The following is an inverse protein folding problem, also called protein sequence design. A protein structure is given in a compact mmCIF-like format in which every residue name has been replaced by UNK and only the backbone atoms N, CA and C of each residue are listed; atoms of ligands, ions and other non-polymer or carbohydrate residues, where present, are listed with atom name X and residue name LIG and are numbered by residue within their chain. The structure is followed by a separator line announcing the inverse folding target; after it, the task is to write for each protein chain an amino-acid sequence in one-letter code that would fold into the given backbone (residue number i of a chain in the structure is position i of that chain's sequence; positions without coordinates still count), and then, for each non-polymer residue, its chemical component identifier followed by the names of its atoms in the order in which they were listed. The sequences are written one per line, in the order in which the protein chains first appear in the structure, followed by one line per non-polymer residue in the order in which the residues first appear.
data_IF_196360062608
#
_entry.id   IF_196360062608
#
_cell.length_a   1.000
_cell.length_b   1.000
_cell.length_c   1.000
_cell.angle_alpha   90.00
_cell.angle_beta   90.00
_cell.angle_gamma   90.00
#
_symmetry.space_group_name_H-M   'P 1'
#
loop_
_entity.id
_entity.type
_entity.pdbx_description
1 polymer ?
#
# COMPACT_ATOMS: atom_id res chain seq x y z
N UNK A 1 -2.15 -14.53 -4.35
CA UNK A 1 -2.29 -13.21 -3.58
C UNK A 1 -2.07 -13.44 -1.92
N UNK A 2 -0.83 -12.67 -1.86
CA UNK A 2 -0.18 -12.74 -0.36
C UNK A 2 -0.55 -12.33 0.78
N UNK A 3 -0.42 -12.70 1.84
CA UNK A 3 -1.29 -12.14 2.78
C UNK A 3 -0.58 -11.37 3.76
N UNK A 4 -0.72 -9.65 3.98
CA UNK A 4 0.47 -8.97 4.68
C UNK A 4 -0.26 -8.75 6.26
N UNK A 5 0.02 -9.29 6.96
CA UNK A 5 -1.07 -8.78 8.53
C UNK A 5 -0.45 -7.66 9.47
N UNK A 6 -1.02 -6.50 8.80
CA UNK A 6 -0.04 -5.16 9.25
C UNK A 6 -0.14 -5.07 10.91
N UNK A 7 -1.02 -6.02 11.50
CA UNK A 7 -1.16 -5.97 13.02
C UNK A 7 0.11 -6.69 13.76
N UNK A 8 0.56 -7.35 12.87
CA UNK A 8 1.94 -8.36 12.96
C UNK A 8 3.18 -8.19 12.74
N UNK A 9 2.94 -7.78 11.61
CA UNK A 9 4.62 -7.02 11.04
C UNK A 9 4.98 -5.42 11.26
N UNK A 10 3.75 -4.98 11.22
CA UNK A 10 3.69 -3.66 11.58
C UNK A 10 4.45 -3.16 10.17
N UNK A 11 3.90 -1.45 9.79
CA UNK A 11 3.62 -0.32 9.13
C UNK A 11 5.23 -1.06 7.82
N UNK A 12 6.08 -0.91 8.88
CA UNK A 12 7.74 -1.20 8.45
C UNK A 12 7.96 -2.32 8.19
N UNK A 13 7.18 -4.01 8.57
CA UNK A 13 6.99 -4.43 8.03
C UNK A 13 6.62 -5.01 6.69
N UNK A 14 5.43 -4.43 6.78
CA UNK A 14 4.43 -4.48 5.38
C UNK A 14 5.22 -3.79 4.04
N UNK A 15 5.82 -2.30 4.80
CA UNK A 15 6.72 -1.88 3.35
C UNK A 15 7.83 -2.18 2.75
N UNK A 16 8.79 -2.65 3.81
CA UNK A 16 10.04 -3.63 3.72
C UNK A 16 9.62 -4.88 2.83
N UNK A 17 8.47 -5.55 2.73
CA UNK A 17 8.22 -6.53 2.47
C UNK A 17 8.01 -6.38 0.69
N UNK A 18 7.24 -5.76 0.90
CA UNK A 18 6.60 -4.76 -0.53
C UNK A 18 8.29 -4.17 -1.79
N UNK A 19 9.25 -3.57 -0.79
CA UNK A 19 10.06 -2.98 -1.16
C UNK A 19 11.61 -4.24 -1.35
N UNK A 20 11.19 -5.00 -0.92
CA UNK A 20 12.75 -6.02 -1.31
C UNK A 20 12.19 -6.97 -2.67
N UNK A 21 11.09 -6.73 -3.11
CA UNK A 21 11.05 -7.38 -4.26
C UNK A 21 11.38 -6.81 -5.58
N UNK A 22 12.28 -7.58 -6.67
CA UNK A 22 13.00 -7.44 -7.95
C UNK A 22 11.66 -5.95 -8.54
N UNK A 23 12.23 -4.89 -8.84
CA UNK A 23 11.35 -3.69 -9.65
C UNK A 23 10.69 -4.23 -11.07
N UNK A 24 10.92 -5.35 -11.21
CA UNK A 24 10.05 -5.70 -12.79
C UNK A 24 8.94 -6.79 -12.26
N UNK A 25 8.57 -7.20 -10.90
CA UNK A 25 7.69 -8.07 -9.34
C UNK A 25 6.42 -7.44 -9.94
N UNK A 26 5.25 -8.85 -10.55
CA UNK A 26 4.42 -8.23 -10.83
C UNK A 26 3.16 -9.40 -9.75
N UNK A 27 3.33 -9.00 -8.10
CA UNK A 27 2.53 -9.71 -7.45
C UNK A 27 1.55 -8.62 -6.67
N UNK A 28 0.47 -9.75 -6.37
CA UNK A 28 -1.05 -9.26 -5.69
C UNK A 28 -0.97 -9.53 -4.15
N UNK A 29 -0.58 -8.08 -3.63
CA UNK A 29 -0.84 -8.36 -1.78
C UNK A 29 -2.24 -8.37 -1.61
N UNK A 30 -2.37 -8.59 -0.59
CA UNK A 30 -3.60 -7.89 0.33
C UNK A 30 -3.24 -7.50 1.91
N UNK A 31 -3.13 -6.49 2.32
CA UNK A 31 -2.71 -5.71 3.64
C UNK A 31 -4.25 -5.77 4.63
N UNK A 32 -4.44 -6.89 5.83
CA UNK A 32 -5.21 -6.81 6.42
C UNK A 32 -4.48 -5.82 7.72
N UNK A 33 -5.50 -5.73 8.05
CA UNK A 33 -5.80 -5.13 9.77
C UNK A 33 -5.12 -3.88 9.96
N UNK A 34 -5.24 -2.71 8.46
CA UNK A 34 -4.52 -1.63 8.40
C UNK A 34 -5.06 -0.41 10.14
N UNK A 35 -5.48 -0.92 10.73
CA UNK A 35 -6.48 0.07 11.70
C UNK A 35 -5.71 1.83 11.51
N UNK A 36 -6.25 2.18 10.74
CA UNK A 36 -5.99 3.43 10.39
C UNK A 36 -4.57 3.88 10.40
N UNK A 37 -3.61 2.79 10.43
CA UNK A 37 -2.13 3.27 10.02
C UNK A 37 -1.52 3.70 9.02
N UNK A 38 -0.32 4.94 9.39
CA UNK A 38 -0.25 5.91 8.75
C UNK A 38 1.19 5.16 7.41
N UNK A 39 0.91 5.96 6.33
CA UNK A 39 2.51 5.50 5.24
C UNK A 39 2.54 4.02 5.23
N UNK A 40 1.40 3.61 4.97
CA UNK A 40 1.32 1.85 4.36
C UNK A 40 1.15 2.28 2.73
N UNK A 41 2.27 1.33 2.47
CA UNK A 41 2.53 0.75 0.85
C UNK A 41 2.98 2.36 0.59
N UNK A 42 4.03 2.96 1.01
CA UNK A 42 4.66 3.75 0.46
C UNK A 42 5.58 3.91 -0.48
N UNK A 43 6.29 4.45 -1.25
CA UNK A 43 7.19 4.08 -2.17
C UNK A 43 7.51 3.37 -3.13
N UNK A 44 6.60 2.73 -3.07
CA UNK A 44 6.27 1.65 -4.50
C UNK A 44 7.01 1.53 -5.56
N UNK A 45 7.73 1.09 -6.26
CA UNK A 45 8.50 1.04 -7.15
C UNK A 45 8.70 -0.44 -8.21
N UNK A 46 7.52 -1.04 -8.27
CA UNK A 46 7.19 -2.06 -8.89
C UNK A 46 6.10 -2.29 -9.24
N UNK A 47 4.98 -2.92 -10.20
CA UNK A 47 3.91 -2.84 -10.41
C UNK A 47 3.26 -3.91 -10.15
N UNK A 48 3.06 -3.53 -8.69
CA UNK A 48 2.57 -4.70 -7.76
C UNK A 48 0.75 -4.25 -7.73
N UNK A 49 0.07 -5.51 -7.55
CA UNK A 49 -1.68 -4.98 -7.37
C UNK A 49 -1.12 -5.29 -5.51
N UNK A 50 -2.03 -4.04 -4.82
CA UNK A 50 -2.16 -3.82 -3.26
C UNK A 50 -3.25 -3.42 -3.08
N UNK A 51 -4.04 -4.78 -2.24
CA UNK A 51 -5.05 -4.52 -1.64
C UNK A 51 -5.45 -4.30 0.01
N UNK A 52 -5.37 -2.93 0.38
CA UNK A 52 -5.71 -2.79 1.64
C UNK A 52 -7.10 -2.83 1.85
N UNK A 53 -7.10 -3.97 2.75
CA UNK A 53 -8.44 -3.80 3.53
C UNK A 53 -9.25 -3.27 5.07
N UNK A 54 -9.60 -2.27 4.73
CA UNK A 54 -10.05 -1.17 5.70
C UNK A 54 -9.38 0.02 5.51
N UNK A 55 -9.55 1.42 6.65
CA UNK A 55 -9.09 2.69 6.79
C UNK A 55 -7.81 2.55 6.97
N UNK A 56 -7.21 3.60 6.09
CA UNK A 56 -5.89 3.93 6.30
C UNK A 56 -5.77 5.51 6.76
N UNK A 57 -4.52 5.51 7.22
CA UNK A 57 -4.09 6.55 7.81
C UNK A 57 -3.48 7.75 6.88
N UNK A 58 -2.29 8.73 7.14
CA UNK A 58 -2.15 9.83 6.56
C UNK A 58 -1.31 9.02 5.47
N UNK A 59 -0.94 9.46 4.48
CA UNK A 59 0.16 9.44 3.59
C UNK A 59 0.34 7.65 2.70
N UNK A 60 -1.01 7.39 2.82
CA UNK A 60 -1.00 5.45 2.15
C UNK A 60 -0.79 5.75 0.95
N UNK A 61 -0.38 5.38 0.30
CA UNK A 61 0.21 4.91 -0.83
C UNK A 61 1.60 6.47 -1.22
N UNK A 62 2.12 6.80 -0.89
CA UNK A 62 2.71 7.98 -1.19
C UNK A 62 4.10 7.90 -1.35
N UNK A 63 4.61 8.49 -3.15
CA UNK A 63 5.68 8.20 -3.85
C UNK A 63 5.44 6.92 -4.66
N UNK A 64 4.22 6.55 -4.72
CA UNK A 64 3.95 5.32 -5.51
C UNK A 64 4.26 5.60 -7.26
N UNK A 65 5.10 4.64 -7.81
CA UNK A 65 5.48 4.94 -9.21
C UNK A 65 4.76 4.05 -9.93
N UNK A 66 4.54 2.44 -9.80
CA UNK A 66 4.30 1.64 -10.71
C UNK A 66 2.90 0.87 -10.18
N UNK A 67 2.59 0.50 -8.89
CA UNK A 67 1.87 0.09 -8.13
C UNK A 67 0.04 0.23 -8.42
N UNK A 68 -0.23 -0.87 -8.37
CA UNK A 68 -2.27 -0.25 -8.18
C UNK A 68 -2.73 -0.63 -6.97
N UNK A 69 -2.88 0.50 -6.08
CA UNK A 69 -3.10 0.39 -4.44
C UNK A 69 -4.87 0.85 -4.50
N UNK A 70 -5.49 -0.62 -4.12
CA UNK A 70 -6.98 -0.26 -3.79
C UNK A 70 -7.24 -0.33 -2.20
N UNK A 71 -7.53 0.37 -1.69
CA UNK A 71 -8.59 0.43 0.01
C UNK A 71 -9.66 0.79 0.04
N UNK A 72 -9.96 -0.58 0.62
CA UNK A 72 -11.49 -1.01 0.45
C UNK A 72 -12.00 -0.08 1.87
N UNK A 73 -11.29 0.79 2.26
CA UNK A 73 -11.99 1.60 3.30
C UNK A 73 -11.41 3.15 3.31
N UNK A 74 -11.70 4.09 4.26
CA UNK A 74 -11.34 5.25 4.33
C UNK A 74 -10.10 5.62 4.25
N UNK A 75 -9.34 6.85 3.64
CA UNK A 75 -8.11 6.74 3.50
C UNK A 75 -7.83 8.60 3.85
N UNK A 76 -6.84 9.06 4.79
CA UNK A 76 -6.67 9.92 5.27
C UNK A 76 -5.59 11.00 4.59
N UNK A 77 -5.32 12.31 4.83
CA UNK A 77 -4.73 13.05 4.69
C UNK A 77 -3.48 13.05 3.57
N UNK A 78 -3.21 13.42 2.72
CA UNK A 78 -1.74 13.05 2.06
C UNK A 78 -2.12 11.91 1.25
N UNK A 79 -3.06 11.09 1.23
CA UNK A 79 -3.22 10.17 -0.04
C UNK A 79 -2.74 10.38 -1.32
N UNK A 80 -1.44 9.18 -1.72
CA UNK A 80 -0.89 9.01 -2.97
C UNK A 80 0.27 10.80 -2.82
N UNK A 81 0.44 11.43 -1.77
CA UNK A 81 1.43 12.50 -1.86
C UNK A 81 2.69 12.23 -2.83
N UNK A 82 2.79 12.84 -3.45
CA UNK A 82 3.75 12.57 -4.29
C UNK A 82 3.96 11.65 -5.13
N UNK A 83 3.19 10.75 -5.70
CA UNK A 83 2.49 9.93 -6.68
C UNK A 83 3.47 9.82 -7.80
N UNK A 84 4.18 9.47 -8.73
CA UNK A 84 4.96 10.03 -9.79
C UNK A 84 4.03 8.77 -11.21
N UNK A 85 3.33 7.94 -10.62
CA UNK A 85 2.74 7.27 -11.57
C UNK A 85 2.01 5.99 -10.94
N UNK A 86 1.21 4.87 -11.21
CA UNK A 86 0.34 3.70 -11.11
C UNK A 86 -1.21 4.43 -11.35
N UNK A 87 -1.87 3.85 -10.17
CA UNK A 87 -3.27 3.83 -9.88
C UNK A 87 -3.39 3.51 -8.39
N UNK A 88 -3.84 4.56 -7.60
CA UNK A 88 -4.71 4.74 -6.38
C UNK A 88 -6.57 4.69 -5.99
N UNK A 89 -7.00 3.35 -5.82
CA UNK A 89 -8.42 4.05 -5.83
C UNK A 89 -9.13 3.84 -4.48
N UNK A 90 -10.22 4.36 -4.08
CA UNK A 90 -10.52 4.29 -2.84
C UNK A 90 -11.86 3.85 -3.20
N UNK A 91 -13.06 2.55 -2.25
CA UNK A 91 -13.72 2.43 -2.13
C UNK A 91 -15.06 2.78 -1.12
N UNK A 92 -14.65 3.26 -0.15
CA UNK A 92 -15.11 3.27 0.78
C UNK A 92 -14.62 3.82 2.23
#
# INVERSE_FOLDING_TARGET
MEILDLKKIGVRGVNSTLHDLPQDSRQNFEIQNPQGQHSIACGLDAPLVVEIKGHVGFYCGGMNKFAKITVTGHAGVGLAENMMSGNIRVTG
#
